data_IF_573448558438
#
_entry.id   IF_573448558438
#
_cell.length_a   1.000
_cell.length_b   1.000
_cell.length_c   1.000
_cell.angle_alpha   90.00
_cell.angle_beta   90.00
_cell.angle_gamma   90.00
#
_symmetry.space_group_name_H-M   'P 1'
#
loop_
_entity.id
_entity.type
_entity.pdbx_description
1 polymer ?
#
# COMPACT_ATOMS: atom_id res chain seq x y z
N UNK A 1 0.30 2.13 16.05
CA UNK A 1 -0.24 3.20 15.54
C UNK A 1 -1.16 2.89 14.22
N UNK A 2 -2.12 2.87 14.07
CA UNK A 2 -2.93 3.19 12.65
C UNK A 2 -2.57 4.50 11.87
N UNK A 3 -2.57 4.33 10.80
CA UNK A 3 -2.74 5.27 9.29
C UNK A 3 -3.66 5.52 8.74
N UNK A 4 -3.62 7.22 8.20
CA UNK A 4 -4.37 7.91 7.93
C UNK A 4 -4.64 7.28 6.21
N UNK A 5 -5.33 7.22 5.69
CA UNK A 5 -6.04 6.43 4.17
C UNK A 5 -6.05 7.53 2.70
N UNK A 6 -5.75 7.42 1.68
CA UNK A 6 -5.91 8.01 0.59
C UNK A 6 -7.43 8.23 0.44
N UNK A 7 -7.93 9.31 0.54
CA UNK A 7 -9.32 9.03 -0.47
C UNK A 7 -9.18 9.03 -1.95
N UNK A 8 -9.88 7.91 -2.62
CA UNK A 8 -9.93 8.30 -4.22
C UNK A 8 -10.12 9.03 -5.08
N UNK A 9 -9.78 9.01 -6.47
CA UNK A 9 -10.22 10.79 -6.90
C UNK A 9 -11.83 10.53 -6.93
N UNK A 10 -12.69 10.95 -6.57
CA UNK A 10 -13.97 11.17 -6.94
C UNK A 10 -14.45 12.49 -6.05
N UNK A 11 -15.42 12.75 -6.05
CA UNK A 11 -16.26 14.03 -5.94
C UNK A 11 -16.18 14.89 -4.75
N UNK A 12 -16.47 15.89 -4.72
CA UNK A 12 -16.11 16.47 -3.06
C UNK A 12 -17.40 15.65 -2.14
N UNK A 13 -18.76 15.21 -2.58
CA UNK A 13 -19.62 14.90 -2.05
C UNK A 13 -19.30 13.44 -1.76
N UNK A 14 -18.80 12.91 -2.68
CA UNK A 14 -18.53 11.54 -2.37
C UNK A 14 -17.10 11.45 -1.43
N UNK A 15 -16.40 12.16 -1.21
CA UNK A 15 -15.65 12.12 -0.18
C UNK A 15 -16.07 12.10 1.11
N UNK A 16 -17.59 12.83 1.41
CA UNK A 16 -18.15 13.42 2.28
C UNK A 16 -18.87 11.98 2.87
N UNK A 17 -18.97 11.35 1.38
CA UNK A 17 -20.02 9.99 2.23
C UNK A 17 -19.05 8.95 2.61
N UNK A 18 -18.12 8.50 2.17
CA UNK A 18 -17.26 8.01 2.24
C UNK A 18 -16.41 7.83 3.78
N UNK A 19 -15.93 9.38 3.90
CA UNK A 19 -16.50 9.79 5.36
C UNK A 19 -16.90 9.38 6.58
N UNK A 20 -18.45 9.73 6.15
CA UNK A 20 -19.67 9.26 6.93
C UNK A 20 -19.51 7.76 7.50
N UNK A 21 -19.26 7.06 6.18
CA UNK A 21 -19.89 5.77 6.32
C UNK A 21 -18.74 5.14 7.22
N UNK A 22 -17.16 5.39 6.76
CA UNK A 22 -16.22 5.01 7.67
C UNK A 22 -16.39 4.66 8.98
N UNK A 23 -16.73 5.43 9.38
CA UNK A 23 -17.49 6.07 10.90
C UNK A 23 -18.05 4.28 11.35
N UNK A 24 -18.35 3.56 10.64
CA UNK A 24 -19.40 2.85 11.18
C UNK A 24 -19.34 1.55 10.23
N UNK A 25 -18.74 1.83 8.98
CA UNK A 25 -18.16 0.49 8.10
C UNK A 25 -17.05 0.13 8.30
N UNK A 26 -16.41 -1.22 7.99
CA UNK A 26 -15.15 -1.46 8.02
C UNK A 26 -14.43 -1.36 6.82
N UNK A 27 -13.54 -0.80 6.54
CA UNK A 27 -12.69 -0.21 5.28
C UNK A 27 -11.67 -1.73 5.07
N UNK A 28 -12.15 -1.86 3.39
CA UNK A 28 -11.48 -3.01 3.00
C UNK A 28 -10.48 -1.78 2.00
N UNK A 29 -9.07 -2.81 1.65
CA UNK A 29 -8.42 -2.08 1.03
C UNK A 29 -8.30 -2.99 -0.19
N UNK A 30 -8.27 -2.63 -1.29
CA UNK A 30 -7.93 -3.95 -2.80
C UNK A 30 -6.47 -3.13 -3.19
N UNK A 31 -5.70 -4.41 -3.11
CA UNK A 31 -4.21 -4.00 -2.83
C UNK A 31 -3.70 -5.37 -3.12
N UNK A 32 -1.82 -5.24 -3.35
CA UNK A 32 -1.09 -6.16 -2.90
C UNK A 32 -0.56 -5.95 -1.25
N UNK A 33 -0.65 -7.35 -0.92
CA UNK A 33 0.14 -7.45 0.29
C UNK A 33 1.52 -7.49 -0.06
N UNK A 34 2.75 -6.95 0.37
CA UNK A 34 4.27 -6.89 0.18
C UNK A 34 4.95 -7.24 1.15
N UNK A 35 5.94 -8.27 0.99
CA UNK A 35 6.78 -8.96 2.43
C UNK A 35 8.04 -8.35 1.25
N UNK A 36 8.68 -7.61 3.03
CA UNK A 36 9.87 -6.39 2.54
C UNK A 36 11.30 -7.33 1.96
N UNK A 37 11.16 -8.21 3.07
CA UNK A 37 12.25 -9.15 2.46
C UNK A 37 12.53 -9.99 1.46
N UNK A 38 11.27 -10.21 1.06
CA UNK A 38 11.03 -11.17 -0.41
C UNK A 38 10.75 -9.79 -1.45
N UNK A 39 10.48 -9.08 -1.58
CA UNK A 39 10.26 -7.95 -2.33
C UNK A 39 12.04 -7.68 -2.58
N UNK A 40 12.59 -7.26 -1.49
CA UNK A 40 14.21 -6.63 -1.90
C UNK A 40 15.02 -8.61 -2.36
N UNK A 41 15.31 -9.54 -2.23
CA UNK A 41 15.37 -10.77 -2.64
C UNK A 41 14.86 -10.64 -4.07
N UNK A 42 13.81 -10.66 -4.66
CA UNK A 42 13.37 -10.15 -5.83
C UNK A 42 13.61 -9.28 -7.13
N UNK A 43 14.24 -8.23 -5.97
CA UNK A 43 14.98 -6.69 -6.74
C UNK A 43 16.12 -6.56 -6.56
N UNK A 44 16.79 -6.85 -6.01
CA UNK A 44 18.57 -7.19 -5.92
C UNK A 44 18.87 -7.69 -6.75
N UNK A 45 20.28 -7.22 -7.53
CA UNK A 45 20.81 -7.13 -8.72
C UNK A 45 21.67 -8.68 -7.70
N UNK A 46 22.18 -9.73 -8.09
CA UNK A 46 22.85 -10.63 -7.57
C UNK A 46 24.53 -10.42 -8.35
N UNK A 47 25.24 -9.40 -7.04
CA UNK A 47 26.65 -9.26 -6.72
C UNK A 47 27.06 -8.91 -5.13
N UNK A 48 27.71 -10.19 -5.42
CA UNK A 48 28.75 -10.50 -4.70
C UNK A 48 28.50 -11.42 -2.82
N UNK A 49 28.95 -12.38 -3.13
CA UNK A 49 29.32 -13.48 -1.97
C UNK A 49 30.38 -13.02 -0.90
N UNK A 50 29.60 -12.37 0.29
CA UNK A 50 30.44 -11.57 1.25
C UNK A 50 30.32 -10.37 1.97
N UNK A 51 28.86 -9.97 1.37
CA UNK A 51 28.54 -8.48 2.11
C UNK A 51 28.36 -8.97 3.59
N UNK A 52 29.02 -7.88 4.15
CA UNK A 52 28.61 -7.52 5.44
C UNK A 52 27.10 -7.50 6.16
N UNK A 53 26.27 -7.80 7.07
CA UNK A 53 24.91 -7.48 7.67
C UNK A 53 24.62 -6.00 7.39
N UNK A 54 25.22 -5.24 7.47
CA UNK A 54 25.13 -3.81 7.57
C UNK A 54 25.12 -3.33 5.55
N UNK A 55 26.41 -3.88 5.28
CA UNK A 55 25.47 -3.57 3.68
C UNK A 55 24.78 -4.04 3.47
N UNK A 56 23.89 -5.39 3.63
CA UNK A 56 22.87 -5.43 3.41
C UNK A 56 21.39 -4.82 3.46
N UNK A 57 21.38 -4.73 5.11
CA UNK A 57 20.58 -3.18 5.26
C UNK A 57 20.34 -2.08 4.89
N UNK A 58 21.28 -1.68 4.49
CA UNK A 58 20.95 -0.08 3.62
C UNK A 58 21.25 -0.55 2.41
N UNK A 59 21.49 -1.50 1.88
CA UNK A 59 21.15 -2.06 0.48
C UNK A 59 19.64 -2.02 0.20
N UNK A 60 18.93 -2.96 1.09
CA UNK A 60 17.64 -3.52 1.61
C UNK A 60 16.65 -1.49 1.62
N UNK A 61 17.04 -0.81 2.32
CA UNK A 61 16.59 0.66 2.62
C UNK A 61 16.66 1.24 1.12
N UNK A 62 17.86 0.97 0.03
CA UNK A 62 17.73 2.13 -0.71
C UNK A 62 16.51 1.28 -2.07
N UNK A 63 16.68 -0.10 -1.69
CA UNK A 63 15.53 -0.97 -2.78
C UNK A 63 14.24 -0.37 -2.69
N UNK A 64 14.27 -0.70 -0.87
CA UNK A 64 12.83 0.27 -0.71
C UNK A 64 12.48 1.24 -0.83
N UNK A 65 13.39 2.42 -0.66
CA UNK A 65 13.09 3.61 -0.72
C UNK A 65 12.72 3.91 -1.71
N UNK A 66 13.47 3.11 -2.96
CA UNK A 66 13.64 3.53 -4.52
C UNK A 66 11.80 3.03 -5.52
N UNK A 67 11.75 1.87 -4.54
CA UNK A 67 10.47 1.20 -4.64
C UNK A 67 9.00 1.54 -4.51
N UNK A 68 9.40 2.45 -3.14
CA UNK A 68 8.60 3.60 -2.76
C UNK A 68 8.38 4.91 -3.80
N UNK A 69 9.27 5.54 -4.31
CA UNK A 69 9.10 6.67 -4.87
C UNK A 69 8.58 6.01 -6.52
N UNK A 70 9.18 4.56 -7.03
CA UNK A 70 8.47 4.26 -8.38
C UNK A 70 7.07 4.19 -8.41
N UNK A 71 6.63 3.15 -7.13
CA UNK A 71 5.23 3.66 -6.62
C UNK A 71 4.28 5.13 -6.98
N UNK A 72 5.27 5.73 -6.30
CA UNK A 72 4.43 7.48 -6.61
C UNK A 72 4.44 7.87 -7.61
N UNK A 73 5.72 7.21 -8.69
CA UNK A 73 5.65 8.05 -10.08
C UNK A 73 4.67 7.66 -10.67
N UNK A 74 4.37 6.32 -10.62
CA UNK A 74 3.13 5.58 -11.03
C UNK A 74 1.96 6.07 -10.65
N UNK A 75 1.92 7.22 -9.81
CA UNK A 75 0.39 7.71 -9.69
C UNK A 75 -0.56 7.78 -8.21
N UNK A 76 0.28 6.32 -7.42
CA UNK A 76 -0.02 6.30 -5.95
C UNK A 76 0.17 7.35 -4.89
N UNK A 77 -0.67 7.41 -4.42
CA UNK A 77 -0.67 8.62 -2.84
C UNK A 77 0.60 8.00 -2.02
N UNK A 78 1.26 8.51 -1.39
CA UNK A 78 1.78 8.46 -0.02
C UNK A 78 0.88 7.84 0.97
N UNK A 79 -0.53 7.73 0.66
CA UNK A 79 -0.70 7.14 1.77
C UNK A 79 -1.12 5.56 1.41
N UNK A 80 -1.29 5.64 -0.19
CA UNK A 80 -1.53 4.42 -0.59
C UNK A 80 -0.60 3.01 -0.54
N UNK A 81 0.97 3.44 0.29
CA UNK A 81 1.78 2.43 0.69
C UNK A 81 1.62 2.68 2.40
N UNK A 82 0.83 1.73 3.03
CA UNK A 82 0.53 1.34 4.35
C UNK A 82 1.60 0.58 4.77
N UNK A 83 2.27 0.68 6.37
CA UNK A 83 2.65 -0.73 7.05
C UNK A 83 1.15 -1.23 7.21
N UNK A 84 1.53 -3.04 7.13
CA UNK A 84 0.06 -3.77 7.89
C UNK A 84 0.56 -4.80 8.32
N UNK A 85 0.23 -5.54 9.36
CA UNK A 85 0.76 -6.43 9.90
C UNK A 85 0.44 -7.42 8.90
N UNK A 86 1.68 -8.74 9.16
CA UNK A 86 2.23 -9.95 8.33
C UNK A 86 0.77 -10.69 8.20
N UNK A 87 0.24 -11.15 7.27
CA UNK A 87 -1.20 -12.42 7.31
C UNK A 87 -0.47 -13.57 8.27
N UNK A 88 -1.02 -14.04 8.75
CA UNK A 88 -0.68 -15.19 9.14
C UNK A 88 -0.41 -16.69 8.44
N UNK A 89 -0.74 -16.61 7.35
CA UNK A 89 -0.41 -17.68 6.32
C UNK A 89 0.43 -16.77 5.46
N UNK A 90 1.20 -15.86 5.62
CA UNK A 90 2.33 -15.37 5.24
C UNK A 90 3.29 -14.92 5.69
N UNK A 91 3.56 -15.25 6.88
CA UNK A 91 4.71 -15.27 8.17
C UNK A 91 5.48 -16.18 8.13
N UNK A 92 6.97 -15.89 7.40
CA UNK A 92 7.94 -16.86 7.37
C UNK A 92 8.95 -16.45 8.57
N UNK A 93 9.81 -17.33 8.94
CA UNK A 93 10.86 -17.33 10.12
C UNK A 93 11.65 -15.78 10.14
N UNK A 94 11.23 -15.55 8.73
CA UNK A 94 12.24 -14.35 8.63
C UNK A 94 11.56 -13.61 8.37
N UNK A 95 10.31 -13.12 8.19
CA UNK A 95 9.48 -12.30 8.11
C UNK A 95 9.21 -10.96 9.09
N UNK A 96 9.56 -9.72 8.90
CA UNK A 96 9.43 -8.89 9.97
C UNK A 96 7.53 -8.77 10.32
N UNK A 97 7.25 -8.22 11.37
CA UNK A 97 5.30 -8.11 11.73
C UNK A 97 4.50 -7.69 11.06
N UNK A 98 5.40 -6.99 9.81
CA UNK A 98 4.92 -5.69 9.46
C UNK A 98 5.50 -5.85 8.10
N UNK A 99 4.92 -6.06 6.82
CA UNK A 99 5.27 -5.75 5.61
C UNK A 99 4.17 -4.09 5.20
N UNK A 100 4.50 -3.95 3.70
CA UNK A 100 3.41 -3.04 3.07
C UNK A 100 2.39 -3.85 2.33
N UNK A 101 1.07 -2.60 2.48
CA UNK A 101 0.22 -2.98 1.94
C UNK A 101 -0.10 -2.02 0.77
N UNK A 102 0.25 -2.22 -0.71
CA UNK A 102 -0.20 -1.05 -1.37
C UNK A 102 -1.37 -1.04 -1.80
N UNK A 103 -1.94 0.07 -1.62
CA UNK A 103 -3.47 -0.02 -1.71
C UNK A 103 -3.67 0.79 -3.13
N UNK A 104 -4.48 0.44 -4.04
CA UNK A 104 -4.52 0.98 -4.99
C UNK A 104 -6.33 1.48 -5.51
N UNK A 105 -7.47 0.91 -3.92
CA UNK A 105 -8.35 1.97 -3.92
C UNK A 105 -8.93 1.02 -2.83
N UNK A 106 -9.94 2.04 -2.07
CA UNK A 106 -10.65 1.28 -0.86
C UNK A 106 -12.27 1.11 -1.02
N UNK A 107 -12.88 0.52 0.12
CA UNK A 107 -13.81 0.16 -0.41
C UNK A 107 -14.43 -0.16 0.63
N UNK A 108 -16.01 -0.44 1.15
CA UNK A 108 -16.89 -1.02 1.83
C UNK A 108 -17.27 -2.68 1.44
N UNK A 109 -17.47 -3.43 2.02
CA UNK A 109 -18.11 -4.69 1.98
C UNK A 109 -17.39 -4.95 0.68
N UNK A 110 -16.05 -4.53 0.43
CA UNK A 110 -15.18 -5.32 -1.04
C UNK A 110 -16.19 -4.89 -1.93
N UNK A 111 -16.24 -3.65 -2.14
CA UNK A 111 -16.86 -3.01 -3.30
C UNK A 111 -15.84 -1.77 -3.27
N UNK A 112 -15.15 -0.97 -4.08
CA UNK A 112 -14.82 -0.45 -4.66
C UNK A 112 -15.40 0.80 -4.42
N UNK A 113 -14.79 1.82 -3.96
CA UNK A 113 -14.82 3.74 -4.22
C UNK A 113 -14.94 4.24 -5.85
N UNK A 114 -13.82 3.89 -6.11
CA UNK A 114 -13.31 4.01 -7.33
C UNK A 114 -13.56 3.35 -8.44
N UNK A 115 -13.59 2.64 -9.71
CA UNK A 115 -12.57 2.25 -10.65
C UNK A 115 -11.41 1.47 -10.36
N UNK A 116 -10.40 0.61 -10.56
CA UNK A 116 -9.28 0.99 -10.96
C UNK A 116 -8.78 0.17 -12.36
N UNK A 117 -7.86 1.23 -12.87
CA UNK A 117 -7.57 0.69 -14.45
C UNK A 117 -6.86 -0.67 -14.38
N UNK A 118 -6.64 -1.15 -15.33
CA UNK A 118 -5.67 -2.48 -15.29
C UNK A 118 -4.19 -1.67 -15.64
N UNK A 119 -4.54 -0.95 -16.63
CA UNK A 119 -3.28 -0.31 -16.85
C UNK A 119 -2.39 0.48 -15.29
N UNK A 120 -3.10 0.75 -14.38
CA UNK A 120 -2.30 1.18 -13.19
C UNK A 120 -1.73 -0.52 -12.22
N UNK A 121 -2.80 -1.73 -12.32
CA UNK A 121 -2.70 -2.54 -11.73
C UNK A 121 -1.17 -3.31 -12.36
N UNK A 122 -1.32 -3.07 -13.81
CA UNK A 122 -0.26 -3.99 -14.58
C UNK A 122 1.13 -3.37 -14.16
N UNK A 123 1.46 -1.45 -14.09
CA UNK A 123 2.34 -0.99 -13.81
C UNK A 123 3.11 -1.25 -12.50
N UNK A 124 2.13 -1.00 -11.19
CA UNK A 124 2.09 -1.56 -9.88
C UNK A 124 2.79 -2.85 -10.18
N UNK A 125 1.78 -3.91 -10.72
CA UNK A 125 2.73 -5.51 -10.75
C UNK A 125 3.94 -5.23 -11.31
N UNK A 126 4.62 -4.78 -12.01
CA UNK A 126 5.84 -4.16 -12.90
C UNK A 126 6.79 -3.52 -11.66
N UNK A 127 6.32 -2.74 -10.96
CA UNK A 127 6.92 -2.35 -9.96
C UNK A 127 7.47 -3.44 -8.86
N UNK A 128 6.62 -4.46 -8.84
CA UNK A 128 6.73 -4.93 -7.26
C UNK A 128 7.34 -5.80 -7.92
N UNK A 129 7.46 -6.12 -9.07
CA UNK A 129 8.12 -7.55 -9.98
C UNK A 129 7.43 -8.88 -9.28
N UNK A 130 6.09 -8.29 -9.46
CA UNK A 130 5.17 -9.95 -9.03
C UNK A 130 3.99 -9.72 -10.02
N UNK A 131 3.57 -11.39 -10.38
CA UNK A 131 2.65 -11.77 -10.60
C UNK A 131 1.05 -11.69 -9.93
N UNK A 132 0.82 -12.08 -9.31
CA UNK A 132 0.30 -11.98 -7.91
C UNK A 132 -1.36 -10.91 -8.25
N UNK A 133 -2.49 -11.31 -8.33
CA UNK A 133 -3.55 -9.82 -8.68
C UNK A 133 -3.87 -9.41 -7.16
N UNK A 134 -4.01 -8.22 -7.43
CA UNK A 134 -4.82 -7.41 -6.40
C UNK A 134 -5.91 -8.10 -5.55
N UNK A 135 -5.95 -8.10 -4.09
CA UNK A 135 -6.99 -8.87 -3.11
C UNK A 135 -7.41 -8.03 -2.50
N UNK A 136 -8.96 -8.26 -1.88
CA UNK A 136 -9.34 -7.68 -0.60
C UNK A 136 -8.77 -7.92 0.43
N UNK A 137 -8.47 -6.73 1.39
CA UNK A 137 -7.51 -6.97 2.44
C UNK A 137 -8.66 -5.90 3.75
N UNK A 138 -8.76 -6.70 4.75
CA UNK A 138 -9.93 -6.22 5.62
C UNK A 138 -8.87 -4.83 6.46
N UNK A 139 -8.99 -3.91 6.61
CA UNK A 139 -8.22 -2.52 7.40
C UNK A 139 -8.83 -2.65 8.72
N UNK A 140 -7.20 -3.13 9.55
CA UNK A 140 -7.90 -2.42 11.13
C UNK A 140 -8.56 -1.27 11.31
N UNK A 141 -9.18 -1.40 12.56
CA UNK A 141 -9.63 -0.06 12.67
C UNK A 141 -8.98 1.09 13.65
N UNK A 142 -8.09 0.89 13.39
CA UNK A 142 -6.55 1.96 13.63
C UNK A 142 -6.47 2.89 12.05
N UNK A 143 -7.03 2.34 10.88
CA UNK A 143 -7.01 2.77 10.06
C UNK A 143 -7.76 3.03 9.36
N UNK A 144 -7.97 4.54 9.22
CA UNK A 144 -9.29 5.55 9.00
C UNK A 144 -9.07 6.90 7.52
N UNK A 145 -9.94 6.92 7.01
CA UNK A 145 -10.15 8.35 6.18
C UNK A 145 -10.09 9.21 6.91
N UNK A 146 -8.65 10.63 6.55
CA UNK A 146 -8.92 11.93 7.47
C UNK A 146 -10.08 12.69 6.79
N UNK A 147 -10.50 13.53 7.76
CA UNK A 147 -11.69 14.78 7.50
C UNK A 147 -11.73 15.09 6.14
N UNK A 148 -12.80 14.82 5.91
CA UNK A 148 -13.36 14.78 4.48
C UNK A 148 -12.77 16.58 4.21
N UNK A 149 -13.56 17.28 5.20
CA UNK A 149 -13.48 18.69 5.07
C UNK A 149 -11.76 19.29 4.81
N UNK A 150 -10.92 18.58 5.68
CA UNK A 150 -9.79 18.76 5.96
C UNK A 150 -8.68 18.02 4.54
N UNK A 151 -9.29 17.01 3.84
CA UNK A 151 -9.02 16.17 2.88
C UNK A 151 -9.15 17.68 1.18
N UNK A 152 -10.49 17.69 1.52
CA UNK A 152 -10.97 18.84 0.07
C UNK A 152 -9.87 19.98 0.10
N UNK A 153 -9.32 20.51 1.49
CA UNK A 153 -8.93 21.79 1.44
C UNK A 153 -7.81 20.92 1.07
N UNK A 154 -6.69 20.23 1.70
CA UNK A 154 -5.48 19.87 0.84
C UNK A 154 -4.99 19.06 0.33
N UNK A 155 -6.48 18.18 -0.88
CA UNK A 155 -6.25 17.71 -2.21
C UNK A 155 -5.74 18.56 -3.24
N UNK A 156 -5.98 19.62 -3.50
CA UNK A 156 -5.31 21.24 -4.24
C UNK A 156 -4.38 22.01 -3.92
N UNK A 157 -3.40 21.00 -3.45
CA UNK A 157 -1.35 21.59 -3.18
C UNK A 157 -1.14 20.31 -3.79
#
# INVERSE_FOLDING_TARGET
MGGKLAYPDVSAEMIHEIYKQSQHERICAYGFFVDLPDLYERKRSVSDPGRSFSSVMEDMRKVLEQTRLDLLAAGLNHLSIAHFPTPKNRRKITSPDNGWLIILVTGFKKTSHAPVSEELVERVQAILATDERPTWWLMSRLYGYPSARWWIKHKMQ
#
